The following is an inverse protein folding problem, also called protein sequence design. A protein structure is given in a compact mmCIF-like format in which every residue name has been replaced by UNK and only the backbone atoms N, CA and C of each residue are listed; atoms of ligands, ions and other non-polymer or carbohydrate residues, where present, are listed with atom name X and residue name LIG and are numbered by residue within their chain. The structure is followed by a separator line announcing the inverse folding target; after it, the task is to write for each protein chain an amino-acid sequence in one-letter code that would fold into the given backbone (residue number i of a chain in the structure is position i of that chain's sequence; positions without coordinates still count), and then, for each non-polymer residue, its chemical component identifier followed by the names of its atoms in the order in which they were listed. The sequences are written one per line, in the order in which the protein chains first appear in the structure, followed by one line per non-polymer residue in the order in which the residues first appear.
data_IF_947423340015
#
_entry.id   IF_947423340015
#
_cell.length_a   1.000
_cell.length_b   1.000
_cell.length_c   1.000
_cell.angle_alpha   90.00
_cell.angle_beta   90.00
_cell.angle_gamma   90.00
#
_symmetry.space_group_name_H-M   'P 1'
#
loop_
_entity.id
_entity.type
_entity.pdbx_description
1 polymer ?
#
# COMPACT_ATOMS: atom_id res chain seq x y z
N UNK A 1 -0.95 5.70 15.31
CA UNK A 1 -1.07 5.59 13.70
C UNK A 1 -2.50 5.62 13.53
N UNK A 2 -3.19 6.58 13.72
CA UNK A 2 -4.08 7.17 13.10
C UNK A 2 -3.79 8.07 11.88
N UNK A 3 -4.32 7.27 10.39
CA UNK A 3 -4.22 8.54 9.36
C UNK A 3 -4.09 7.94 7.42
N UNK A 4 -3.38 6.57 8.32
CA UNK A 4 -3.47 5.74 6.86
C UNK A 4 -4.37 4.93 6.06
N UNK A 5 -5.32 4.82 6.84
CA UNK A 5 -7.05 4.11 6.85
C UNK A 5 -7.96 5.48 5.62
N UNK A 6 -7.92 6.59 6.46
CA UNK A 6 -8.67 7.55 5.09
C UNK A 6 -7.97 8.11 4.11
N UNK A 7 -6.53 7.78 4.31
CA UNK A 7 -5.83 8.66 3.22
C UNK A 7 -6.42 7.10 1.94
N UNK A 8 -6.05 5.88 2.14
CA UNK A 8 -5.95 4.71 1.04
C UNK A 8 -7.35 4.64 0.68
N UNK A 9 -8.30 4.68 1.74
CA UNK A 9 -10.32 4.54 1.53
C UNK A 9 -10.74 5.99 1.12
N UNK A 10 -10.06 6.98 0.76
CA UNK A 10 -10.31 8.41 -0.71
C UNK A 10 -9.41 7.95 -1.46
N UNK A 11 -8.52 7.37 -1.40
CA UNK A 11 -7.61 6.98 -3.07
C UNK A 11 -8.34 6.22 -3.82
N UNK A 12 -9.05 4.92 -3.11
CA UNK A 12 -10.03 4.05 -3.34
C UNK A 12 -10.97 3.76 -3.86
N UNK A 13 -11.20 5.55 -4.08
CA UNK A 13 -12.69 5.74 -3.98
C UNK A 13 -12.91 5.89 -5.71
N UNK A 14 -13.95 5.48 -6.25
CA UNK A 14 -13.61 5.71 -7.71
C UNK A 14 -12.97 4.98 -8.31
N UNK A 15 -11.66 4.49 -7.68
CA UNK A 15 -10.95 3.88 -8.78
C UNK A 15 -10.68 2.33 -8.73
N UNK A 16 -12.20 2.13 -8.56
CA UNK A 16 -12.43 0.41 -8.55
C UNK A 16 -11.92 -0.87 -7.89
N UNK A 17 -11.47 0.07 -6.71
CA UNK A 17 -10.82 -0.52 -5.17
C UNK A 17 -11.72 -1.13 -4.45
N UNK A 18 -12.16 -2.39 -3.87
CA UNK A 18 -12.75 -3.10 -3.12
C UNK A 18 -12.07 -2.96 -1.92
N UNK A 19 -12.63 -2.99 -0.50
CA UNK A 19 -11.99 -2.81 0.86
C UNK A 19 -12.78 -3.78 1.37
N UNK A 20 -11.64 -4.86 2.43
CA UNK A 20 -12.08 -5.63 2.57
C UNK A 20 -11.86 -6.14 4.28
N UNK A 21 -12.49 -5.62 5.26
CA UNK A 21 -11.80 -5.90 6.92
C UNK A 21 -11.47 -7.73 7.23
N UNK A 22 -10.42 -7.62 7.33
CA UNK A 22 -9.92 -9.37 7.94
C UNK A 22 -8.92 -9.50 8.75
N UNK A 23 -10.12 -9.54 10.08
CA UNK A 23 -9.80 -9.66 11.26
C UNK A 23 -8.92 -8.42 11.70
N UNK A 24 -7.91 -7.90 12.21
CA UNK A 24 -7.29 -6.79 12.36
C UNK A 24 -6.16 -5.99 11.36
N UNK A 25 -6.55 -6.28 10.14
CA UNK A 25 -5.86 -5.96 8.92
C UNK A 25 -7.19 -5.10 7.86
N UNK A 26 -6.73 -4.67 7.51
CA UNK A 26 -7.74 -3.92 6.08
C UNK A 26 -6.65 -4.49 4.48
N UNK A 27 -7.78 -4.79 3.98
CA UNK A 27 -7.07 -5.50 2.47
C UNK A 27 -7.74 -4.43 1.62
N UNK A 28 -6.89 -4.23 0.09
CA UNK A 28 -7.47 -3.11 -0.57
C UNK A 28 -7.43 -4.35 -2.04
N UNK A 29 -8.19 -4.50 -3.04
CA UNK A 29 -8.22 -4.94 -3.51
C UNK A 29 -8.74 -4.64 -4.99
N UNK A 30 -8.26 -5.18 -6.56
CA UNK A 30 -8.19 -4.79 -7.71
C UNK A 30 -9.30 -5.86 -8.19
N UNK A 31 -10.15 -6.28 -8.51
CA UNK A 31 -10.76 -7.34 -8.75
C UNK A 31 -10.57 -8.44 -7.50
N UNK A 32 -10.25 -9.31 -8.16
CA UNK A 32 -9.83 -10.32 -7.40
C UNK A 32 -8.59 -9.94 -6.46
N UNK A 33 -7.37 -9.40 -7.11
CA UNK A 33 -6.25 -8.88 -7.01
C UNK A 33 -5.72 -8.18 -5.70
N UNK A 34 -5.54 -9.02 -4.39
CA UNK A 34 -4.69 -7.93 -3.48
C UNK A 34 -3.81 -7.21 -3.53
N UNK A 35 -4.35 -5.46 -3.67
CA UNK A 35 -2.51 -4.64 -3.73
C UNK A 35 -2.12 -4.26 -2.82
N UNK A 36 -3.12 -4.02 -1.72
CA UNK A 36 -2.46 -3.47 -0.49
C UNK A 36 -3.39 -4.25 0.80
N UNK A 37 -2.21 -4.00 2.42
CA UNK A 37 -2.92 -4.38 2.91
C UNK A 37 -2.52 -3.27 4.16
N UNK A 38 -3.40 -3.18 5.05
CA UNK A 38 -3.11 -2.13 6.11
C UNK A 38 -3.51 -2.86 6.92
N UNK A 39 -2.55 -2.20 8.41
CA UNK A 39 -2.56 -2.90 9.69
C UNK A 39 -1.77 -2.32 10.37
N UNK A 40 -1.77 -2.72 11.94
CA UNK A 40 -1.43 -1.56 12.94
C UNK A 40 0.03 -1.07 12.74
N UNK A 41 0.89 -2.24 11.96
CA UNK A 41 2.28 -1.98 12.01
C UNK A 41 2.71 -0.91 11.03
N UNK A 42 2.00 -0.66 9.75
CA UNK A 42 2.30 -0.17 9.09
C UNK A 42 1.33 -0.25 7.00
N UNK A 43 1.79 -0.29 6.40
CA UNK A 43 0.86 -0.65 5.06
C UNK A 43 2.11 -1.61 4.02
N UNK A 44 1.54 -2.34 3.64
CA UNK A 44 1.88 -3.21 2.37
C UNK A 44 1.42 -3.16 1.06
N UNK A 45 2.38 -3.07 0.38
CA UNK A 45 1.72 -2.78 -0.98
C UNK A 45 2.03 -3.89 -2.53
N UNK A 46 1.60 -4.25 -3.40
CA UNK A 46 1.92 -5.23 -4.29
C UNK A 46 2.30 -3.76 -5.61
N UNK A 47 3.88 -4.16 -5.88
CA UNK A 47 3.79 -3.41 -6.63
C UNK A 47 4.86 -3.81 -8.01
N UNK A 48 5.01 -3.11 -8.79
CA UNK A 48 5.84 -3.54 -10.29
C UNK A 48 6.77 -4.02 -9.77
N UNK A 49 8.06 -4.89 -10.47
CA UNK A 49 9.67 -5.12 -9.67
C UNK A 49 10.40 -4.42 -9.60
N UNK A 50 9.86 -3.05 -11.17
CA UNK A 50 10.89 -1.80 -11.44
C UNK A 50 10.56 -1.00 -9.93
N UNK A 51 9.38 -0.43 -9.65
CA UNK A 51 9.01 0.25 -8.48
C UNK A 51 8.77 -0.36 -7.16
N UNK A 52 9.08 -1.77 -7.15
CA UNK A 52 10.00 -2.48 -5.75
C UNK A 52 11.38 -2.24 -5.51
N UNK A 53 11.84 -2.13 -6.84
CA UNK A 53 13.32 -1.81 -6.50
C UNK A 53 13.56 -0.34 -5.58
N UNK A 54 12.96 0.67 -6.85
CA UNK A 54 13.22 1.96 -6.14
C UNK A 54 12.23 2.27 -4.74
N UNK A 55 11.11 1.72 -4.31
CA UNK A 55 10.48 1.49 -2.75
C UNK A 55 11.52 1.06 -2.12
N UNK A 56 12.01 0.33 -2.38
CA UNK A 56 13.22 -0.43 -1.19
C UNK A 56 14.26 0.75 -1.30
N UNK A 57 14.76 1.52 -2.02
CA UNK A 57 15.60 2.34 -2.01
C UNK A 57 15.44 3.44 -0.73
N UNK A 58 13.97 3.55 -0.08
CA UNK A 58 13.34 4.26 0.47
C UNK A 58 13.61 4.45 1.64
N UNK A 59 13.72 5.20 2.61
CA UNK A 59 13.80 4.99 4.05
C UNK A 59 12.11 4.55 4.31
N UNK A 60 11.89 3.58 5.55
CA UNK A 60 11.61 2.89 6.35
C UNK A 60 10.29 1.80 5.22
N UNK A 61 10.82 1.78 4.27
CA UNK A 61 10.24 0.49 3.33
C UNK A 61 11.38 -0.27 3.09
N UNK A 62 10.76 -1.46 3.23
CA UNK A 62 11.22 -3.10 3.49
C UNK A 62 10.38 -4.21 2.92
N UNK A 63 11.61 -4.88 2.35
CA UNK A 63 10.69 -6.24 1.66
C UNK A 63 9.70 -7.03 2.33
N UNK A 64 8.56 -7.16 1.83
CA UNK A 64 7.32 -7.84 2.62
C UNK A 64 7.45 -9.32 2.85
N UNK A 65 7.37 -9.70 3.49
CA UNK A 65 6.89 -11.26 3.68
C UNK A 65 6.28 -12.38 3.19
N UNK A 66 5.15 -11.16 2.05
CA UNK A 66 3.87 -11.74 1.14
C UNK A 66 4.66 -12.15 -0.44
N UNK A 67 5.71 -11.62 -0.31
CA UNK A 67 7.08 -12.03 -1.58
C UNK A 67 7.44 -10.85 -1.88
N UNK A 68 8.13 -11.40 -3.35
CA UNK A 68 8.79 -10.10 -4.28
C UNK A 68 8.88 -9.00 -4.72
N UNK A 69 7.21 -8.88 -5.25
CA UNK A 69 6.90 -7.95 -5.64
C UNK A 69 5.75 -6.87 -4.48
N UNK A 70 5.92 -7.05 -3.20
CA UNK A 70 5.64 -6.84 -2.43
C UNK A 70 6.81 -6.07 -1.24
N UNK A 71 6.13 -4.73 -1.14
CA UNK A 71 6.88 -3.68 0.06
C UNK A 71 6.03 -3.46 0.85
N UNK A 72 6.83 -3.51 2.27
CA UNK A 72 6.15 -2.69 3.60
C UNK A 72 6.66 -1.75 3.92
N UNK A 73 5.92 -0.89 4.44
CA UNK A 73 6.35 0.79 4.46
C UNK A 73 5.79 1.29 6.00
N UNK A 74 6.96 1.31 6.87
CA UNK A 74 6.58 1.24 8.14
C UNK A 74 7.57 2.18 8.92
N UNK A 75 6.83 3.92 8.38
CA UNK A 75 7.43 4.93 8.99
C UNK A 75 7.69 4.91 10.17
N UNK A 76 8.37 5.90 11.26
CA UNK A 76 8.44 5.94 12.01
C UNK A 76 7.39 7.29 12.77
N UNK A 77 7.13 8.43 11.34
CA UNK A 77 6.23 9.46 11.57
C UNK A 77 5.72 9.57 10.64
N UNK A 78 4.34 9.42 10.37
CA UNK A 78 3.27 10.11 9.25
C UNK A 78 3.84 11.39 8.99
N UNK A 79 4.85 12.16 8.44
CA UNK A 79 4.51 13.53 8.25
C UNK A 79 4.66 12.85 6.36
N UNK A 80 4.17 14.53 5.47
CA UNK A 80 3.81 14.63 4.66
C UNK A 80 4.75 13.92 3.33
N UNK A 81 5.77 14.17 3.68
CA UNK A 81 5.87 12.64 2.72
C UNK A 81 6.34 11.24 2.73
N UNK A 82 5.86 10.49 4.04
CA UNK A 82 5.19 9.31 4.27
C UNK A 82 3.87 9.55 3.70
N UNK A 83 2.86 10.20 3.76
CA UNK A 83 1.72 9.94 3.09
C UNK A 83 1.83 10.36 1.40
N UNK A 84 2.67 11.10 1.35
CA UNK A 84 2.76 11.13 -0.43
C UNK A 84 3.13 9.84 -0.93
N UNK A 85 4.36 9.39 -0.49
CA UNK A 85 4.59 7.92 -0.66
C UNK A 85 3.72 6.87 -0.77
N UNK A 86 2.61 6.99 0.47
CA UNK A 86 1.77 5.72 0.85
C UNK A 86 0.99 6.39 -0.62
N UNK A 87 0.23 6.97 -0.85
CA UNK A 87 -0.84 7.58 -1.67
C UNK A 87 0.41 7.49 -2.80
N UNK A 88 1.45 7.83 -3.64
CA UNK A 88 2.33 7.40 -4.75
C UNK A 88 2.01 5.61 -5.08
N UNK A 89 2.29 4.73 -3.95
CA UNK A 89 2.98 3.54 -4.11
C UNK A 89 1.69 2.82 -3.81
N UNK A 90 0.29 2.92 -3.09
CA UNK A 90 -1.28 2.71 -3.43
C UNK A 90 -1.56 2.95 -5.15
N UNK A 91 -1.27 3.90 -5.62
CA UNK A 91 -1.96 4.33 -6.61
C UNK A 91 -1.25 3.51 -7.87
N UNK A 92 0.33 3.36 -7.84
CA UNK A 92 1.27 1.90 -8.80
C UNK A 92 0.62 0.54 -8.51
N UNK A 93 0.00 0.54 -7.04
CA UNK A 93 -0.16 -0.87 -6.90
C UNK A 93 -2.03 -1.15 -7.79
N UNK A 94 -2.35 0.16 -7.78
CA UNK A 94 -3.70 -0.17 -8.20
C UNK A 94 -3.85 0.09 -10.12
N UNK A 95 -3.03 0.91 -10.60
CA UNK A 95 -2.79 1.05 -11.84
C UNK A 95 -2.03 -0.66 -12.28
N UNK A 96 -0.98 -0.63 -11.25
CA UNK A 96 -0.17 -2.39 -12.20
C UNK A 96 -1.16 -3.25 -11.92
N UNK A 97 -2.71 -3.72 -11.24
CA UNK A 97 -3.11 -4.49 -11.01
C UNK A 97 -4.46 -4.53 -12.59
N UNK A 98 -4.69 -2.92 -12.84
CA UNK A 98 -5.84 -2.93 -13.81
C UNK A 98 -5.72 -3.51 -15.21
N UNK A 99 -4.06 -3.21 -15.68
CA UNK A 99 -4.07 -3.18 -17.04
C UNK A 99 -3.61 -1.68 -17.50
#
# INVERSE_FOLDING_TARGET
MSDLAPLLDEAADGAGVARRVAGERVEYLVGDRLVAVLEAAGVEFRLRPDVVAAALRTPDAHASPRGPEWVAFRPRSLDRFALDRVAAWFAFAVRGAGG
#
